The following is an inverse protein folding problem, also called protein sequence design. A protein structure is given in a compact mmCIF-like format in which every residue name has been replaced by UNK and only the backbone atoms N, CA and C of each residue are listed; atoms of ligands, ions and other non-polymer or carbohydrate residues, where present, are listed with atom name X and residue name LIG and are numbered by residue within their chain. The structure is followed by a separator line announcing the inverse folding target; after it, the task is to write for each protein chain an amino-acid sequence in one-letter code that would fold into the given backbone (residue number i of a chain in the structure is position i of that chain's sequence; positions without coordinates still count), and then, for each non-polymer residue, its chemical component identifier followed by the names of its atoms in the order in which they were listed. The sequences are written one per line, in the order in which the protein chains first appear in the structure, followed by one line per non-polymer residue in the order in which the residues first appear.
data_IF_082406031415
#
_entry.id   IF_082406031415
#
_cell.length_a   1.000
_cell.length_b   1.000
_cell.length_c   1.000
_cell.angle_alpha   90.00
_cell.angle_beta   90.00
_cell.angle_gamma   90.00
#
_symmetry.space_group_name_H-M   'P 1'
#
loop_
_entity.id
_entity.type
_entity.pdbx_description
1 polymer ?
#
# COMPACT_ATOMS: atom_id res chain seq x y z
N UNK A 1 2.86 6.60 -3.06
CA UNK A 1 2.34 7.61 -2.96
C UNK A 1 1.99 8.02 -3.73
N UNK A 2 1.32 8.94 -3.82
CA UNK A 2 0.51 10.18 -5.36
C UNK A 2 1.58 11.17 -5.33
N UNK A 3 1.66 12.47 -4.78
CA UNK A 3 2.38 13.08 -4.70
C UNK A 3 3.87 13.23 -3.66
N UNK A 4 3.47 12.28 -3.10
CA UNK A 4 4.40 12.43 -2.01
C UNK A 4 4.27 13.43 -0.54
N UNK A 5 3.12 14.73 -0.80
CA UNK A 5 3.30 14.91 0.08
C UNK A 5 2.79 14.61 1.53
N UNK A 6 2.22 14.04 1.61
CA UNK A 6 1.59 13.66 3.17
C UNK A 6 2.58 12.49 3.47
N UNK A 7 3.40 11.72 2.76
CA UNK A 7 4.29 11.48 3.73
C UNK A 7 5.74 12.34 4.20
N UNK A 8 5.88 13.40 3.07
CA UNK A 8 6.62 14.49 3.51
C UNK A 8 6.10 15.35 4.45
N UNK A 9 4.91 15.66 4.92
CA UNK A 9 4.60 16.17 5.88
C UNK A 9 4.99 15.51 6.88
N UNK A 10 4.35 13.89 7.43
CA UNK A 10 4.38 13.61 8.60
C UNK A 10 5.59 13.31 8.48
N UNK A 11 6.61 12.46 7.66
CA UNK A 11 8.14 12.25 7.98
C UNK A 11 8.67 13.74 8.71
N UNK A 12 8.71 14.34 8.02
CA UNK A 12 9.25 15.78 8.17
C UNK A 12 8.78 16.11 9.82
N UNK A 13 7.31 15.80 10.38
CA UNK A 13 7.03 16.36 11.81
C UNK A 13 7.41 15.11 12.70
N UNK A 14 7.44 14.08 12.42
CA UNK A 14 8.16 12.90 13.30
C UNK A 14 9.76 13.59 13.25
N UNK A 15 10.42 14.07 12.29
CA UNK A 15 11.69 14.08 12.73
C UNK A 15 11.69 15.21 13.63
N UNK A 16 11.25 16.30 13.28
CA UNK A 16 11.04 18.05 13.72
C UNK A 16 10.66 17.34 15.27
N UNK A 17 9.75 16.35 16.05
CA UNK A 17 9.26 16.61 17.00
C UNK A 17 10.55 15.46 17.62
N UNK A 18 11.08 14.85 17.13
CA UNK A 18 12.20 13.88 17.36
C UNK A 18 11.32 12.39 18.39
N UNK A 19 10.13 12.35 17.73
CA UNK A 19 9.56 10.75 17.31
C UNK A 19 9.85 9.58 17.63
N UNK A 20 10.36 8.70 18.62
CA UNK A 20 11.09 7.65 18.28
C UNK A 20 9.92 6.51 17.53
N UNK A 21 9.19 6.88 16.23
CA UNK A 21 8.44 6.49 15.45
C UNK A 21 8.69 6.33 13.82
N UNK A 22 8.79 5.22 13.46
CA UNK A 22 9.28 5.10 11.92
C UNK A 22 8.02 5.35 10.96
N UNK A 23 8.40 5.44 9.83
CA UNK A 23 7.67 6.36 8.64
C UNK A 23 8.02 5.27 7.41
N UNK A 24 7.30 4.16 7.43
CA UNK A 24 6.89 3.34 6.19
C UNK A 24 5.77 3.97 4.85
N UNK A 25 6.46 3.82 3.65
CA UNK A 25 5.39 4.54 2.72
C UNK A 25 5.36 2.98 1.55
N UNK A 26 3.86 2.93 1.59
CA UNK A 26 3.66 1.69 0.67
C UNK A 26 3.47 2.25 -1.02
N UNK A 27 4.21 1.73 -1.79
CA UNK A 27 3.96 2.28 -3.42
C UNK A 27 3.44 1.84 -4.17
N UNK A 28 2.31 1.36 -4.87
CA UNK A 28 1.50 0.17 -5.77
C UNK A 28 2.78 0.04 -7.10
N UNK A 29 2.48 -1.47 -7.19
CA UNK A 29 3.23 -1.48 -9.00
C UNK A 29 2.80 -0.48 -9.78
N UNK A 30 3.93 -0.57 -10.55
CA UNK A 30 4.32 0.28 -12.08
C UNK A 30 4.29 1.50 -11.95
N UNK A 31 4.53 2.09 -10.03
CA UNK A 31 4.99 3.24 -9.84
C UNK A 31 6.60 3.13 -9.73
N UNK A 32 6.86 4.59 -10.01
CA UNK A 32 8.67 4.65 -10.06
C UNK A 32 9.05 5.30 -8.30
N UNK A 33 8.06 5.73 -7.61
CA UNK A 33 8.42 6.13 -5.99
C UNK A 33 9.36 4.87 -5.63
N UNK A 34 9.21 3.43 -5.38
CA UNK A 34 9.73 2.71 -4.73
C UNK A 34 11.11 2.44 -5.53
N UNK A 35 11.18 1.88 -6.46
CA UNK A 35 12.94 1.92 -7.50
C UNK A 35 13.62 3.56 -7.25
N UNK A 36 12.84 4.61 -7.11
CA UNK A 36 13.54 5.87 -6.74
C UNK A 36 13.70 6.06 -5.40
N UNK A 37 13.77 5.23 -4.48
CA UNK A 37 14.11 5.55 -2.96
C UNK A 37 15.16 4.59 -2.86
N UNK A 38 14.74 3.26 -3.46
CA UNK A 38 16.14 2.07 -3.30
C UNK A 38 17.39 2.83 -3.93
N UNK A 39 17.19 3.06 -5.32
CA UNK A 39 18.27 3.62 -6.01
C UNK A 39 18.87 5.21 -5.90
N UNK A 40 18.42 6.23 -4.77
CA UNK A 40 18.30 7.27 -4.43
C UNK A 40 18.45 7.83 -5.82
N UNK A 41 17.50 7.88 -6.94
CA UNK A 41 17.48 8.65 -8.52
C UNK A 41 16.17 8.93 -8.32
N UNK A 42 16.08 10.11 -8.28
CA UNK A 42 14.76 11.25 -8.53
C UNK A 42 14.50 11.72 -9.94
N UNK A 43 15.39 11.28 -10.93
CA UNK A 43 14.88 11.33 -12.36
C UNK A 43 14.26 10.11 -12.67
N UNK A 44 14.14 9.07 -12.21
CA UNK A 44 13.33 7.97 -12.91
C UNK A 44 11.78 8.24 -13.26
N UNK A 45 11.66 7.67 -14.77
CA UNK A 45 10.32 7.67 -15.69
C UNK A 45 9.79 6.22 -16.07
N UNK A 46 8.76 5.67 -15.44
CA UNK A 46 8.35 4.71 -15.87
C UNK A 46 7.17 5.04 -17.53
N UNK A 47 6.87 3.94 -18.13
CA UNK A 47 6.00 4.06 -19.08
C UNK A 47 4.78 3.98 -18.72
N UNK A 48 4.44 3.74 -17.80
CA UNK A 48 3.28 3.48 -16.96
C UNK A 48 2.68 4.05 -16.01
N UNK A 49 1.82 4.69 -15.23
CA UNK A 49 1.43 4.49 -14.09
C UNK A 49 0.52 3.30 -13.63
N UNK A 50 0.66 3.20 -11.98
CA UNK A 50 -0.31 2.39 -11.18
C UNK A 50 -1.90 2.26 -11.51
N UNK A 51 -2.41 1.15 -11.47
CA UNK A 51 -4.10 1.74 -11.92
C UNK A 51 -4.33 1.42 -10.55
N UNK A 52 -3.99 1.99 -9.53
CA UNK A 52 -4.66 2.27 -7.89
C UNK A 52 -4.42 3.94 -8.38
N UNK A 53 -5.85 4.55 -8.21
CA UNK A 53 -6.01 6.04 -8.29
C UNK A 53 -5.44 6.56 -7.49
N UNK A 54 -5.47 8.02 -7.73
CA UNK A 54 -4.31 8.96 -6.44
C UNK A 54 -3.02 8.60 -5.83
N UNK A 55 -2.75 7.22 -6.34
CA UNK A 55 -1.16 6.96 -6.20
C UNK A 55 -0.57 6.02 -7.34
N UNK A 56 0.48 5.88 -7.16
CA UNK A 56 1.45 5.36 -8.00
C UNK A 56 2.04 6.15 -9.04
N UNK A 57 2.92 6.65 -9.73
CA UNK A 57 3.09 7.76 -11.24
C UNK A 57 4.26 7.28 -11.70
N UNK A 58 4.28 7.41 -12.92
CA UNK A 58 5.12 7.09 -13.97
C UNK A 58 6.85 8.14 -13.64
N UNK A 59 6.77 8.80 -12.67
CA UNK A 59 7.84 10.14 -12.30
C UNK A 59 7.50 9.97 -10.85
N UNK A 60 8.84 10.68 -10.79
CA UNK A 60 8.77 10.92 -8.90
C UNK A 60 8.56 12.53 -8.41
N UNK A 61 7.66 12.61 -8.28
CA UNK A 61 7.09 14.25 -7.69
C UNK A 61 8.10 15.24 -6.67
N UNK A 62 8.37 15.72 -7.05
CA UNK A 62 9.00 17.04 -6.49
C UNK A 62 8.85 16.96 -4.88
N UNK A 63 7.17 16.91 -4.62
CA UNK A 63 6.91 16.73 -3.05
C UNK A 63 6.93 15.41 -2.35
N UNK A 64 7.86 14.33 -3.44
CA UNK A 64 8.19 13.14 -2.86
C UNK A 64 9.60 13.68 -2.05
N UNK A 65 9.86 13.26 -0.60
CA UNK A 65 10.78 13.57 0.06
C UNK A 65 11.25 12.31 0.38
N UNK A 66 12.35 11.35 0.02
CA UNK A 66 12.67 9.77 0.34
C UNK A 66 13.56 9.97 1.50
N UNK A 67 14.72 10.92 2.19
CA UNK A 67 15.06 11.21 3.10
C UNK A 67 14.45 11.80 4.49
N UNK A 68 12.99 11.04 4.52
CA UNK A 68 12.38 11.02 5.68
C UNK A 68 11.52 10.01 6.21
N UNK A 69 11.71 8.87 5.25
CA UNK A 69 11.05 8.12 5.15
C UNK A 69 12.24 6.90 6.02
N UNK A 70 11.48 5.77 6.72
CA UNK A 70 12.88 4.26 7.10
C UNK A 70 12.28 3.67 6.14
N UNK A 71 11.45 3.28 5.55
CA UNK A 71 11.22 2.09 4.91
C UNK A 71 10.08 2.46 3.40
N UNK A 72 10.32 1.75 2.39
CA UNK A 72 9.04 1.59 1.59
C UNK A 72 8.65 0.28 1.10
N UNK A 73 7.75 -0.19 0.71
CA UNK A 73 6.85 -1.67 0.31
C UNK A 73 6.47 -1.35 -1.29
N UNK A 74 6.83 -2.56 -1.59
CA UNK A 74 6.10 -2.12 -3.16
C UNK A 74 4.58 -3.14 -2.99
N UNK A 75 3.54 -3.04 -3.28
CA UNK A 75 2.03 -3.49 -3.49
C UNK A 75 1.38 -3.90 -4.78
N UNK A 76 1.38 -5.06 -4.96
CA UNK A 76 0.26 -5.44 -6.10
C UNK A 76 -0.85 -4.61 -6.35
N UNK A 77 -1.15 -4.06 -7.68
CA UNK A 77 -2.66 -3.56 -7.64
C UNK A 77 -3.72 -4.29 -7.16
N UNK A 78 -3.24 -5.67 -7.67
CA UNK A 78 -4.18 -6.78 -7.15
C UNK A 78 -4.90 -6.74 -5.72
N UNK A 79 -3.72 -7.24 -5.34
CA UNK A 79 -3.17 -7.40 -3.08
C UNK A 79 -4.49 -5.69 -2.75
N UNK A 80 -4.17 -4.53 -3.46
CA UNK A 80 -4.91 -3.45 -3.14
C UNK A 80 -6.48 -3.56 -3.40
N UNK A 81 -6.72 -3.91 -4.35
CA UNK A 81 -8.20 -4.16 -4.73
C UNK A 81 -8.80 -5.16 -3.67
N UNK A 82 -8.10 -5.93 -3.54
CA UNK A 82 -8.43 -7.31 -2.72
C UNK A 82 -8.52 -6.90 -1.30
N UNK A 83 -7.73 -6.43 -0.45
CA UNK A 83 -7.87 -5.66 0.67
C UNK A 83 -8.77 -4.45 0.59
N UNK A 84 -9.41 -3.57 -0.42
CA UNK A 84 -10.15 -2.55 -0.39
C UNK A 84 -11.17 -2.94 0.06
N UNK A 85 -11.84 -4.39 -0.55
CA UNK A 85 -12.91 -5.02 -0.77
C UNK A 85 -13.09 -5.84 0.85
N UNK A 86 -12.07 -7.13 1.50
CA UNK A 86 -11.89 -6.97 2.35
C UNK A 86 -12.29 -5.98 3.92
N UNK A 87 -11.55 -5.27 3.52
CA UNK A 87 -11.57 -3.97 4.73
C UNK A 87 -13.05 -3.69 4.92
N UNK A 88 -13.62 -3.37 3.55
CA UNK A 88 -14.92 -2.40 3.62
C UNK A 88 -16.16 -3.96 4.04
N UNK A 89 -16.28 -5.13 4.25
CA UNK A 89 -16.38 -5.79 4.52
C UNK A 89 -16.73 -5.88 5.86
N UNK A 90 -15.50 -5.49 6.57
CA UNK A 90 -14.95 -5.75 7.91
C UNK A 90 -15.68 -4.57 8.52
N UNK A 91 -15.20 -3.29 8.17
CA UNK A 91 -15.84 -1.66 8.67
C UNK A 91 -17.57 -1.22 8.56
N UNK A 92 -17.90 -2.31 7.64
CA UNK A 92 -19.22 -1.74 6.86
C UNK A 92 -19.51 -0.90 5.90
N UNK A 93 -18.35 0.01 5.23
CA UNK A 93 -18.07 0.90 4.29
C UNK A 93 -17.12 1.05 3.25
N UNK A 94 -17.46 0.87 2.18
CA UNK A 94 -16.36 1.43 0.88
C UNK A 94 -15.39 2.48 1.41
N UNK A 95 -14.51 1.69 1.02
CA UNK A 95 -13.13 2.28 0.73
C UNK A 95 -12.66 2.24 -0.56
N UNK A 96 -11.71 3.11 -0.94
CA UNK A 96 -10.74 3.54 -1.79
C UNK A 96 -9.96 2.72 -2.19
N UNK A 97 -9.53 2.14 -3.36
CA UNK A 97 -8.23 1.37 -3.54
C UNK A 97 -6.85 1.69 -2.79
N UNK A 98 -6.37 3.01 -2.86
CA UNK A 98 -5.26 3.27 -2.28
C UNK A 98 -5.10 3.19 -0.60
N UNK A 99 -6.46 2.80 -0.01
CA UNK A 99 -6.81 2.26 1.62
C UNK A 99 -5.89 0.98 1.34
N UNK A 100 -6.71 0.21 0.76
CA UNK A 100 -6.41 -1.22 0.44
C UNK A 100 -4.66 -1.37 0.37
N UNK A 101 -4.01 -0.89 -0.67
CA UNK A 101 -2.95 -0.46 -0.28
C UNK A 101 -1.95 -0.16 0.73
N UNK A 102 -2.31 0.93 1.42
CA UNK A 102 -2.11 1.39 3.29
C UNK A 102 -1.89 -0.02 3.60
N UNK A 103 -3.60 -0.72 3.71
CA UNK A 103 -3.52 -1.50 4.89
C UNK A 103 -3.08 -2.68 4.73
N UNK A 104 -2.51 -3.49 3.25
CA UNK A 104 -2.19 -4.46 2.86
C UNK A 104 -1.08 -4.56 3.29
N UNK A 105 0.03 -3.45 3.59
CA UNK A 105 1.42 -2.80 3.94
C UNK A 105 1.21 -3.18 5.42
N UNK A 106 0.22 -2.47 5.75
CA UNK A 106 0.39 -2.86 7.47
C UNK A 106 0.22 -4.05 7.81
N UNK A 107 -0.68 -5.08 7.22
CA UNK A 107 -0.88 -6.40 7.36
C UNK A 107 1.02 -6.89 7.32
N UNK A 108 1.54 -6.87 6.06
CA UNK A 108 2.62 -7.03 6.28
C UNK A 108 3.52 -6.67 7.99
N UNK A 109 3.49 -5.49 7.98
CA UNK A 109 4.38 -4.85 9.09
C UNK A 109 4.01 -5.47 10.31
N UNK A 110 2.88 -5.58 10.27
CA UNK A 110 2.13 -6.81 11.75
C UNK A 110 2.51 -8.06 11.54
N UNK A 111 2.68 -8.93 10.51
CA UNK A 111 3.03 -10.00 10.55
C UNK A 111 4.57 -9.82 10.87
N UNK A 112 5.17 -9.29 10.26
CA UNK A 112 6.86 -9.01 10.52
C UNK A 112 6.77 -8.71 12.26
N UNK A 113 6.67 -7.72 12.62
CA UNK A 113 6.25 -7.14 13.63
C UNK A 113 6.18 -8.64 14.74
N UNK A 114 4.75 -9.56 14.75
CA UNK A 114 4.47 -10.44 15.69
C UNK A 114 5.57 -11.61 14.86
N UNK A 115 6.28 -11.85 13.97
CA UNK A 115 7.74 -12.76 13.89
C UNK A 115 8.51 -12.23 14.64
N UNK A 116 9.01 -11.08 14.76
CA UNK A 116 10.30 -10.81 15.54
C UNK A 116 10.00 -10.76 17.09
N UNK A 117 8.87 -10.89 17.37
CA UNK A 117 8.31 -10.87 18.93
C UNK A 117 8.05 -9.26 19.35
N UNK A 118 7.81 -8.20 18.22
CA UNK A 118 7.43 -6.86 18.45
C UNK A 118 6.35 -6.15 18.96
N UNK A 119 5.90 -5.47 19.70
CA UNK A 119 4.69 -5.15 20.52
C UNK A 119 4.45 -3.13 19.96
N UNK A 120 3.65 -2.72 19.24
CA UNK A 120 3.75 -1.24 19.12
C UNK A 120 2.16 -1.46 18.03
N UNK A 121 1.43 0.10 17.79
CA UNK A 121 1.14 0.42 17.33
C UNK A 121 1.54 0.69 15.95
N UNK A 122 0.48 0.23 14.94
CA UNK A 122 0.69 0.65 13.38
C UNK A 122 -0.27 1.87 13.44
N UNK A 123 -0.14 2.98 12.76
CA UNK A 123 -1.52 3.98 11.87
C UNK A 123 -1.40 4.28 10.70
N UNK A 124 -2.17 4.01 10.10
CA UNK A 124 -2.84 4.08 8.62
C UNK A 124 -3.54 5.27 8.27
N UNK A 125 -3.73 5.68 7.01
CA UNK A 125 -4.70 6.04 6.50
C UNK A 125 -5.70 5.95 5.19
N UNK A 126 -7.21 6.01 5.83
CA UNK A 126 -8.16 5.63 4.61
C UNK A 126 -8.20 7.03 3.85
N UNK A 127 -7.97 6.84 2.76
CA UNK A 127 -7.83 7.59 1.94
C UNK A 127 -8.89 8.76 1.60
N UNK A 128 -9.68 7.91 0.63
CA UNK A 128 -10.89 7.76 0.06
C UNK A 128 -12.16 7.31 0.42
N UNK A 129 -13.23 7.53 -0.39
CA UNK A 129 -14.71 6.59 -0.21
C UNK A 129 -14.76 5.79 -0.93
N UNK A 130 -15.10 4.32 -1.22
CA UNK A 130 -15.35 3.75 -2.11
C UNK A 130 -16.26 3.95 -2.92
N UNK A 131 -17.06 5.10 -2.65
CA UNK A 131 -18.18 5.34 -3.39
C UNK A 131 -18.12 6.10 -4.93
N UNK A 132 -16.62 6.22 -5.04
CA UNK A 132 -16.50 7.29 -6.01
C UNK A 132 -16.01 5.97 -7.08
N UNK A 133 -15.91 4.40 -6.63
CA UNK A 133 -15.13 3.16 -7.50
C UNK A 133 -16.30 2.23 -7.63
N UNK A 134 -17.39 2.65 -7.47
CA UNK A 134 -18.14 1.34 -7.83
C UNK A 134 -18.49 0.96 -9.10
N UNK A 135 -18.14 1.75 -10.61
CA UNK A 135 -17.95 1.46 -11.90
C UNK A 135 -16.88 0.65 -12.03
N UNK A 136 -15.52 0.94 -11.03
CA UNK A 136 -14.24 0.28 -10.94
C UNK A 136 -13.77 -0.55 -10.69
N UNK A 137 -13.25 -0.09 -9.47
CA UNK A 137 -12.95 -1.54 -7.88
C UNK A 137 -13.56 -2.22 -7.78
N UNK A 138 -15.03 -1.42 -7.29
CA UNK A 138 -15.66 -2.56 -7.15
C UNK A 138 -16.74 -3.49 -8.21
N UNK A 139 -16.55 -3.21 -9.69
CA UNK A 139 -16.88 -3.84 -10.70
C UNK A 139 -15.89 -5.50 -11.06
N UNK A 140 -16.85 -6.33 -10.61
CA UNK A 140 -15.80 -7.63 -10.69
C UNK A 140 -15.62 -7.88 -12.13
N UNK A 141 -16.08 -7.97 -13.39
CA UNK A 141 -16.19 -7.62 -14.55
C UNK A 141 -14.96 -6.76 -14.67
N UNK A 142 -14.90 -5.50 -14.13
CA UNK A 142 -13.59 -4.58 -14.50
C UNK A 142 -12.44 -4.94 -14.11
N UNK A 143 -13.06 -5.37 -12.74
CA UNK A 143 -11.40 -5.82 -11.93
C UNK A 143 -10.68 -6.96 -13.09
N UNK A 144 -11.82 -8.05 -13.53
CA UNK A 144 -10.95 -8.72 -14.09
C UNK A 144 -10.35 -8.81 -15.23
N UNK A 145 -10.75 -7.53 -16.03
CA UNK A 145 -9.86 -7.31 -17.26
C UNK A 145 -9.19 -5.91 -16.56
N UNK A 146 -8.90 -5.69 -15.84
CA UNK A 146 -8.17 -4.20 -15.84
C UNK A 146 -6.85 -4.60 -14.60
N UNK A 147 -7.09 -5.17 -13.67
CA UNK A 147 -6.11 -5.69 -12.47
C UNK A 147 -5.90 -6.77 -12.42
N UNK A 148 -6.63 -7.91 -12.68
CA UNK A 148 -6.30 -9.25 -12.70
C UNK A 148 -7.03 -10.31 -11.64
N UNK A 149 -6.81 -11.40 -11.63
CA UNK A 149 -7.21 -11.68 -10.38
C UNK A 149 -6.76 -11.67 -9.01
N UNK A 150 -7.50 -10.96 -8.20
CA UNK A 150 -7.69 -10.23 -6.41
C UNK A 150 -7.53 -11.87 -5.64
N UNK A 151 -8.19 -12.85 -5.91
CA UNK A 151 -8.41 -14.34 -5.79
C UNK A 151 -7.87 -14.71 -4.17
N UNK A 152 -6.51 -14.84 -5.06
CA UNK A 152 -5.61 -15.35 -4.29
C UNK A 152 -4.84 -14.66 -3.16
N UNK A 153 -5.25 -12.99 -3.04
CA UNK A 153 -5.12 -12.13 -1.85
C UNK A 153 -5.87 -12.08 -1.04
N UNK A 154 -7.15 -11.91 -1.51
CA UNK A 154 -8.60 -12.65 -0.71
C UNK A 154 -8.38 -13.58 0.30
N UNK A 155 -7.79 -15.09 -0.35
CA UNK A 155 -7.68 -16.27 0.28
C UNK A 155 -6.60 -15.68 1.69
N UNK A 156 -5.63 -14.92 0.98
CA UNK A 156 -4.21 -14.83 2.02
C UNK A 156 -4.89 -14.40 3.35
N UNK A 157 -5.59 -13.02 3.00
CA UNK A 157 -6.34 -11.85 3.86
C UNK A 157 -6.95 -12.74 4.90
N UNK A 158 -7.86 -13.14 4.40
CA UNK A 158 -8.93 -14.60 5.42
C UNK A 158 -7.67 -15.54 6.05
N UNK A 159 -7.03 -15.74 5.75
CA UNK A 159 -5.99 -16.58 6.97
C UNK A 159 -4.94 -15.55 7.74
N UNK A 160 -4.84 -14.34 7.66
CA UNK A 160 -4.48 -13.08 8.01
C UNK A 160 -5.28 -12.87 9.24
N UNK A 161 -6.44 -12.78 8.80
CA UNK A 161 -7.71 -12.71 9.98
C UNK A 161 -7.70 -13.98 10.98
N UNK A 162 -7.86 -14.77 10.55
CA UNK A 162 -8.21 -16.00 11.37
C UNK A 162 -7.08 -15.95 12.02
N UNK A 163 -5.52 -16.29 11.71
CA UNK A 163 -4.41 -16.60 11.94
C UNK A 163 -3.63 -15.45 12.84
N UNK A 164 -3.98 -14.05 12.41
CA UNK A 164 -3.29 -12.95 12.72
C UNK A 164 -1.60 -12.87 11.86
N UNK A 165 -1.30 -14.07 11.37
CA UNK A 165 -0.41 -13.76 9.76
C UNK A 165 0.10 -15.03 9.17
N UNK A 166 0.43 -14.79 7.91
CA UNK A 166 0.38 -16.04 7.11
C UNK A 166 2.06 -16.36 7.41
N UNK A 167 2.41 -17.86 7.02
CA UNK A 167 3.49 -18.35 6.95
C UNK A 167 4.21 -19.04 5.67
N UNK A 168 4.92 -19.04 5.01
CA UNK A 168 6.25 -18.05 5.92
C UNK A 168 5.98 -16.55 4.60
N UNK A 169 5.89 -15.84 5.45
CA UNK A 169 5.60 -14.13 4.97
C UNK A 169 4.51 -13.96 3.99
N UNK A 170 4.07 -12.87 4.04
CA UNK A 170 3.49 -12.39 3.04
C UNK A 170 4.27 -11.56 2.00
N UNK A 171 5.41 -11.96 1.62
CA UNK A 171 6.25 -11.45 1.20
C UNK A 171 6.84 -12.82 0.22
N UNK A 172 6.04 -13.05 -0.76
CA UNK A 172 6.86 -14.18 -2.07
C UNK A 172 6.59 -13.06 -3.37
N UNK A 173 7.64 -12.87 -4.19
CA UNK A 173 6.63 -12.16 -5.44
C UNK A 173 6.19 -13.45 -6.05
N UNK A 174 4.56 -13.16 -6.36
CA UNK A 174 4.15 -14.06 -7.42
C UNK A 174 4.70 -14.10 -8.45
N UNK A 175 5.84 -14.53 -9.00
CA UNK A 175 6.56 -15.05 -9.89
C UNK A 175 5.50 -15.60 -10.39
N UNK A 176 4.78 -15.02 -11.63
CA UNK A 176 4.84 -15.47 -12.90
C UNK A 176 5.21 -14.97 -13.89
#
# INVERSE_FOLDING_TARGET
PGTGGTSATIGRFIRYQKYDTKLCVVDPENSVFYDAFQSGNSELKGNTGSKIEGIGRPRVEPSFIAGVLDEMRKIPDAASVATAHWVSQLIGRKVGASTGTNLYGVLQLACEMKQRGETGSIVTLLCDSGERYLDTYYDLAWVKENIGDIQPYLAQLEVIQAKGCVEPACCGPITA
#
